data_IF_546070810122
#
_entry.id   IF_546070810122
#
_cell.length_a   1.000
_cell.length_b   1.000
_cell.length_c   1.000
_cell.angle_alpha   90.00
_cell.angle_beta   90.00
_cell.angle_gamma   90.00
#
_symmetry.space_group_name_H-M   'P 1'
#
loop_
_entity.id
_entity.type
_entity.pdbx_description
1 polymer ?
#
# COMPACT_ATOMS: atom_id res chain seq x y z
N UNK A 1 11.94 -1.99 -10.89
CA UNK A 1 12.41 -1.94 -11.78
C UNK A 1 14.21 -2.65 -11.79
N UNK A 2 14.95 -2.21 -10.66
CA UNK A 2 16.16 -2.63 -10.38
C UNK A 2 16.40 -3.86 -9.56
N UNK A 3 15.53 -3.63 -8.66
CA UNK A 3 15.34 -4.70 -7.52
C UNK A 3 14.93 -6.49 -8.17
N UNK A 4 13.86 -5.81 -8.70
CA UNK A 4 12.95 -7.21 -9.58
C UNK A 4 13.81 -7.39 -10.63
N UNK A 5 14.30 -7.08 -11.46
CA UNK A 5 15.22 -7.44 -12.64
C UNK A 5 16.41 -8.28 -12.07
N UNK A 6 16.86 -7.67 -10.85
CA UNK A 6 17.86 -8.36 -9.93
C UNK A 6 17.64 -9.41 -9.69
N UNK A 7 16.55 -10.00 -8.93
CA UNK A 7 15.57 -11.11 -8.58
C UNK A 7 15.12 -11.88 -9.83
N UNK A 8 15.44 -11.76 -10.62
CA UNK A 8 15.04 -12.27 -11.97
C UNK A 8 13.42 -12.79 -12.20
N UNK A 9 12.95 -11.34 -11.04
CA UNK A 9 11.22 -11.66 -11.39
C UNK A 9 10.66 -10.68 -12.31
N UNK A 10 11.28 -10.29 -13.15
CA UNK A 10 10.88 -9.01 -14.37
C UNK A 10 12.30 -9.59 -15.44
N UNK A 11 11.59 -10.09 -16.66
CA UNK A 11 12.25 -9.27 -17.73
C UNK A 11 12.84 -7.82 -18.54
N UNK A 12 11.74 -6.77 -17.70
CA UNK A 12 11.82 -5.14 -17.90
C UNK A 12 10.92 -4.80 -19.19
N UNK A 13 10.13 -5.86 -19.85
CA UNK A 13 8.83 -6.02 -20.80
C UNK A 13 7.64 -4.86 -19.90
N UNK A 14 7.54 -3.93 -20.60
CA UNK A 14 6.75 -2.85 -20.25
C UNK A 14 5.27 -3.24 -19.73
N UNK A 15 4.52 -4.15 -20.67
CA UNK A 15 3.46 -4.45 -20.29
C UNK A 15 2.81 -6.18 -20.77
N UNK A 16 2.08 -6.70 -19.91
CA UNK A 16 1.52 -7.94 -20.32
C UNK A 16 -0.25 -8.08 -20.89
N UNK A 17 -0.54 -8.11 -21.30
CA UNK A 17 -2.01 -7.93 -22.04
C UNK A 17 -3.28 -8.42 -20.86
N UNK A 18 -2.79 -9.21 -20.58
CA UNK A 18 -3.68 -10.03 -19.34
C UNK A 18 -3.57 -9.27 -18.02
N UNK A 19 -3.32 -7.61 -18.18
CA UNK A 19 -2.80 -7.12 -16.68
C UNK A 19 -4.08 -5.95 -16.27
N UNK A 20 -4.69 -6.65 -15.04
CA UNK A 20 -5.57 -5.76 -14.50
C UNK A 20 -5.12 -4.39 -14.29
N UNK A 21 -6.49 -3.24 -14.37
CA UNK A 21 -5.99 -1.47 -13.79
C UNK A 21 -5.56 -1.94 -12.69
N UNK A 22 -4.50 -1.55 -11.87
CA UNK A 22 -3.97 -1.41 -10.65
C UNK A 22 -4.88 0.19 -10.45
N UNK A 23 -4.82 0.81 -10.61
CA UNK A 23 -5.38 2.12 -10.03
C UNK A 23 -6.88 1.95 -9.11
N UNK A 24 -7.92 1.08 -9.49
CA UNK A 24 -8.94 0.54 -8.80
C UNK A 24 -8.62 -0.36 -7.69
N UNK A 25 -7.56 -1.25 -7.82
CA UNK A 25 -7.02 -2.43 -6.67
C UNK A 25 -6.27 -1.47 -5.77
N UNK A 26 -5.41 -0.71 -6.35
CA UNK A 26 -5.05 0.14 -4.86
C UNK A 26 -5.38 1.43 -4.49
N UNK A 27 -6.42 1.84 -5.31
CA UNK A 27 -7.43 2.79 -4.11
C UNK A 27 -8.46 1.71 -3.35
N UNK A 28 -9.01 0.91 -3.44
CA UNK A 28 -9.03 -0.11 -2.40
C UNK A 28 -8.16 -0.97 -1.54
N UNK A 29 -7.21 -1.55 -1.60
CA UNK A 29 -6.14 -1.52 -0.69
C UNK A 29 -5.04 -0.59 0.54
N UNK A 30 -5.09 0.55 -0.64
CA UNK A 30 -5.23 2.12 0.51
C UNK A 30 -6.27 2.10 0.93
N UNK A 31 -7.59 2.20 1.04
CA UNK A 31 -8.45 2.25 2.01
C UNK A 31 -8.61 1.32 3.03
N UNK A 32 -8.20 0.15 2.61
CA UNK A 32 -8.25 -1.09 3.60
C UNK A 32 -7.12 -0.99 4.48
N UNK A 33 -5.58 -0.98 4.15
CA UNK A 33 -4.59 -0.41 4.67
C UNK A 33 -4.21 0.45 5.63
N UNK A 34 -5.16 1.25 5.23
CA UNK A 34 -4.86 2.98 6.12
C UNK A 34 -5.87 2.54 7.18
N UNK A 35 -6.87 2.18 6.96
CA UNK A 35 -8.25 1.87 7.99
C UNK A 35 -7.47 1.02 9.05
N UNK A 36 -7.23 -0.42 8.19
CA UNK A 36 -6.39 -1.64 9.16
C UNK A 36 -5.17 -1.27 9.71
N UNK A 37 -4.57 -0.48 8.95
CA UNK A 37 -3.06 -0.04 10.09
C UNK A 37 -3.60 0.93 10.87
N UNK A 38 -4.58 1.91 11.17
CA UNK A 38 -4.92 2.52 12.64
C UNK A 38 -5.71 1.83 13.51
N UNK A 39 -6.31 1.21 13.26
CA UNK A 39 -7.24 0.21 14.20
C UNK A 39 -6.17 -0.93 14.47
N UNK A 40 -5.66 -1.52 13.56
CA UNK A 40 -4.43 -2.31 14.38
C UNK A 40 -3.89 -1.38 15.43
N UNK A 41 -3.37 -0.56 14.99
CA UNK A 41 -1.96 0.13 16.27
C UNK A 41 -2.83 1.15 17.29
N UNK A 42 -4.40 1.39 16.79
CA UNK A 42 -4.84 1.82 18.28
C UNK A 42 -4.76 0.59 19.24
N UNK A 43 -5.50 -0.61 18.68
CA UNK A 43 -5.75 -1.65 19.82
C UNK A 43 -4.03 -2.03 20.59
N UNK A 44 -2.67 -2.37 19.84
CA UNK A 44 -1.63 -2.37 19.99
C UNK A 44 -1.32 -1.35 21.03
N UNK A 45 -1.84 -0.24 20.46
CA UNK A 45 -1.41 1.32 21.62
C UNK A 45 -2.11 1.01 22.92
N UNK A 46 -3.75 0.18 23.42
CA UNK A 46 -4.18 -0.26 24.42
C UNK A 46 -3.68 -1.26 24.68
N UNK A 47 -3.07 -2.28 24.04
CA UNK A 47 -2.11 -3.24 24.95
C UNK A 47 -0.88 -3.53 25.64
N UNK A 48 -0.30 -1.64 24.79
CA UNK A 48 1.26 -2.04 25.66
C UNK A 48 1.00 -0.70 26.74
N UNK A 49 -0.35 -0.01 26.32
CA UNK A 49 -0.22 1.17 27.95
C UNK A 49 -1.21 0.91 28.55
N UNK A 50 -1.94 -0.07 28.38
CA UNK A 50 -3.20 -0.11 29.36
C UNK A 50 -4.32 0.41 29.22
N UNK A 51 -5.41 0.48 29.77
CA UNK A 51 -6.90 1.00 29.99
C UNK A 51 -6.50 2.60 30.30
N UNK A 52 -5.43 3.19 31.04
CA UNK A 52 -5.60 4.58 31.11
C UNK A 52 -4.72 5.71 30.44
N UNK A 53 -4.65 5.26 28.88
CA UNK A 53 -4.39 5.83 28.00
C UNK A 53 -4.87 7.38 27.78
N UNK A 54 -4.18 8.45 27.23
CA UNK A 54 -4.77 9.69 26.81
C UNK A 54 -5.21 9.46 25.36
N UNK A 55 -6.75 10.17 25.18
CA UNK A 55 -7.12 9.99 23.57
C UNK A 55 -5.78 11.11 22.27
N UNK A 56 -5.08 11.77 23.27
CA UNK A 56 -4.34 12.24 21.57
C UNK A 56 -2.76 11.44 22.06
N UNK A 57 -2.65 10.56 22.80
CA UNK A 57 -1.11 9.81 22.67
C UNK A 57 -2.10 8.17 21.36
N UNK A 58 -3.33 7.67 21.78
CA UNK A 58 -3.89 7.00 21.02
C UNK A 58 -4.03 7.07 19.56
N UNK A 59 -4.37 8.51 19.39
CA UNK A 59 -4.54 9.16 18.08
C UNK A 59 -2.92 9.13 17.13
N UNK A 60 -2.15 9.60 17.82
CA UNK A 60 -0.69 9.31 17.42
C UNK A 60 -0.25 8.10 16.82
N UNK A 61 -0.52 6.90 17.85
CA UNK A 61 -0.25 5.72 17.45
C UNK A 61 -1.02 5.32 16.11
N UNK A 62 -2.52 5.48 16.12
CA UNK A 62 -3.35 5.09 14.91
C UNK A 62 -3.13 5.95 14.21
N UNK A 63 -2.38 6.88 13.76
CA UNK A 63 -1.88 7.97 12.77
C UNK A 63 -0.76 6.93 12.13
N UNK A 64 0.04 6.51 12.91
CA UNK A 64 1.26 6.15 12.69
C UNK A 64 1.06 4.66 12.09
N UNK A 65 0.13 3.89 12.62
CA UNK A 65 -0.22 2.40 12.26
C UNK A 65 -0.47 2.70 10.47
N UNK A 66 -1.83 3.80 10.49
CA UNK A 66 -2.16 4.35 9.57
C UNK A 66 -1.14 4.61 8.43
N UNK A 67 -0.15 5.17 8.38
CA UNK A 67 0.92 6.07 7.57
C UNK A 67 1.83 4.52 7.04
N UNK A 68 2.27 3.71 8.72
CA UNK A 68 3.08 3.02 8.13
C UNK A 68 2.83 1.81 7.67
N UNK A 69 1.48 1.31 7.85
CA UNK A 69 0.89 0.19 6.96
C UNK A 69 0.55 0.16 5.72
N UNK A 70 0.31 1.51 5.10
CA UNK A 70 -0.35 2.12 3.77
C UNK A 70 1.12 2.22 2.89
N UNK A 71 1.79 2.52 3.78
CA UNK A 71 3.50 3.21 3.12
C UNK A 71 4.07 1.52 2.94
N UNK A 72 4.00 0.65 3.36
CA UNK A 72 4.51 -0.62 3.27
C UNK A 72 3.25 -1.79 2.22
N UNK A 73 2.58 -1.46 2.56
CA UNK A 73 1.46 -1.96 1.30
C UNK A 73 1.35 -1.30 0.06
N UNK A 74 1.82 -0.05 -0.20
CA UNK A 74 1.88 0.33 -1.75
C UNK A 74 3.43 0.53 -1.80
N UNK A 75 4.54 0.26 -1.41
CA UNK A 75 5.67 -0.56 -1.56
C UNK A 75 5.56 -1.92 -2.28
N UNK A 76 5.23 -2.61 -1.29
CA UNK A 76 5.11 -3.67 -1.61
C UNK A 76 4.05 -4.66 -2.93
N UNK A 77 3.15 -3.94 -3.23
CA UNK A 77 2.15 -3.71 -4.41
C UNK A 77 3.14 -3.10 -5.83
N UNK A 78 4.20 -2.39 -5.42
CA UNK A 78 5.12 -1.62 -6.27
C UNK A 78 5.78 -2.15 -6.74
N UNK A 79 6.25 -3.28 -5.88
CA UNK A 79 7.80 -4.54 -5.82
C UNK A 79 7.34 -5.64 -5.54
N UNK A 80 6.15 -6.35 -5.91
CA UNK A 80 5.33 -7.71 -6.08
C UNK A 80 4.22 -7.85 -6.99
N UNK A 81 3.86 -6.49 -7.38
CA UNK A 81 2.70 -6.65 -8.80
C UNK A 81 3.29 -5.85 -9.84
N UNK A 82 4.18 -6.16 -11.11
CA UNK A 82 4.46 -5.60 -12.16
C UNK A 82 3.31 -4.90 -13.28
N UNK A 83 2.08 -5.50 -12.91
CA UNK A 83 0.83 -4.74 -13.12
C UNK A 83 0.66 -3.45 -12.90
N UNK A 84 1.30 -2.92 -11.52
CA UNK A 84 1.39 -1.93 -10.94
C UNK A 84 2.25 -0.59 -10.66
N UNK A 85 3.26 -1.06 -12.36
CA UNK A 85 4.07 0.02 -12.27
C UNK A 85 3.68 1.46 -12.43
N UNK A 86 4.40 2.55 -12.47
CA UNK A 86 3.49 3.49 -12.50
C UNK A 86 3.82 4.12 -14.16
N UNK A 87 4.12 3.66 -14.93
CA UNK A 87 4.24 3.58 -16.19
C UNK A 87 3.26 3.19 -16.53
N UNK A 88 2.71 1.32 -16.33
CA UNK A 88 1.83 1.00 -16.53
C UNK A 88 0.68 1.68 -16.36
N UNK A 89 0.41 1.97 -15.28
CA UNK A 89 -0.73 2.93 -14.78
C UNK A 89 -1.01 4.33 -15.63
N UNK A 90 0.17 5.16 -16.08
CA UNK A 90 0.07 5.97 -16.75
C UNK A 90 -0.43 6.22 -18.19
N UNK A 91 -0.12 4.84 -18.49
CA UNK A 91 -0.90 4.42 -20.00
C UNK A 91 -2.33 3.98 -19.70
N UNK A 92 -3.10 3.42 -18.83
CA UNK A 92 -4.26 3.27 -18.73
C UNK A 92 -5.36 4.08 -17.92
N UNK A 93 -4.56 5.28 -17.04
CA UNK A 93 -5.52 6.53 -16.94
C UNK A 93 -5.33 6.94 -17.96
N UNK A 94 -4.74 7.09 -19.12
CA UNK A 94 -5.06 8.00 -20.00
C UNK A 94 -5.56 7.97 -21.08
N UNK A 95 -6.38 6.45 -20.76
CA UNK A 95 -7.26 5.55 -22.45
C UNK A 95 -8.79 5.85 -21.41
N UNK A 96 -9.22 7.07 -21.02
CA UNK A 96 -10.73 7.32 -20.71
C UNK A 96 -11.03 8.72 -21.05
N UNK A 97 -11.06 8.97 -22.00
CA UNK A 97 -11.43 10.03 -22.80
C UNK A 97 -12.48 9.13 -23.67
#
# INVERSE_FOLDING_TARGET
MALRRALGWSDGELMRSDAKPCSRLMRQTAGIFTVGGALGFWVLCRLHYGPRITVPRSLRWAACGAVSVSSASALLVRLFSPECESQNIAAYDKRKE
#
